data_IF_864930046573
#
_entry.id   IF_864930046573
#
_cell.length_a   1.000
_cell.length_b   1.000
_cell.length_c   1.000
_cell.angle_alpha   90.00
_cell.angle_beta   90.00
_cell.angle_gamma   90.00
#
_symmetry.space_group_name_H-M   'P 1'
#
loop_
_entity.id
_entity.type
_entity.pdbx_description
1 polymer ?
#
# COMPACT_ATOMS: atom_id res chain seq x y z
N UNK A 1 -2.33 -8.98 13.20
CA UNK A 1 -1.86 -7.48 12.88
C UNK A 1 -1.33 -7.05 12.02
N UNK A 2 -2.19 -5.51 11.23
CA UNK A 2 -2.10 -5.25 10.01
C UNK A 2 -1.02 -4.48 9.50
N UNK A 3 0.26 -4.65 8.83
CA UNK A 3 1.50 -4.02 8.67
C UNK A 3 1.66 -3.19 7.93
N UNK A 4 1.50 -1.92 7.79
CA UNK A 4 1.85 -1.25 6.22
C UNK A 4 3.39 -0.08 6.43
N UNK A 5 3.84 -0.50 5.49
CA UNK A 5 5.19 0.04 5.29
C UNK A 5 5.37 0.95 4.16
N UNK A 6 5.81 2.33 4.39
CA UNK A 6 6.26 3.62 3.31
C UNK A 6 7.47 3.01 3.13
N UNK A 7 7.77 3.06 1.80
CA UNK A 7 9.12 2.79 0.72
C UNK A 7 9.82 3.93 0.52
N UNK A 8 11.16 3.44 0.90
CA UNK A 8 12.56 4.28 0.11
C UNK A 8 13.48 3.63 -0.91
N UNK A 9 14.06 4.54 -1.43
CA UNK A 9 14.83 3.70 -2.99
C UNK A 9 16.16 3.12 -1.90
N UNK A 10 16.71 3.73 -1.27
CA UNK A 10 18.30 3.68 -0.64
C UNK A 10 18.38 4.31 0.74
N UNK A 11 19.17 4.36 1.09
CA UNK A 11 20.06 4.76 2.62
C UNK A 11 20.34 6.28 2.74
N UNK A 12 20.68 6.82 1.14
CA UNK A 12 20.87 8.42 0.95
C UNK A 12 19.40 9.49 1.40
N UNK A 13 19.80 10.59 2.19
CA UNK A 13 18.83 11.16 2.20
C UNK A 13 18.82 12.39 1.31
N UNK A 14 17.54 11.98 0.94
CA UNK A 14 17.56 12.76 -0.43
C UNK A 14 16.09 13.53 -0.28
N UNK A 15 15.63 14.47 -1.01
CA UNK A 15 14.49 15.07 -0.59
C UNK A 15 12.84 14.12 -0.70
N UNK A 16 12.99 13.10 -1.80
CA UNK A 16 12.22 12.05 -1.83
C UNK A 16 12.25 11.40 -0.55
N UNK A 17 13.31 10.87 -0.01
CA UNK A 17 13.02 10.23 1.38
C UNK A 17 12.72 11.06 2.91
N UNK A 18 12.86 12.76 2.86
CA UNK A 18 12.57 13.61 3.39
C UNK A 18 11.09 13.15 3.91
N UNK A 19 10.58 13.52 2.26
CA UNK A 19 9.03 13.29 2.10
C UNK A 19 8.22 12.14 2.61
N UNK A 20 8.75 11.40 2.33
CA UNK A 20 8.79 9.95 3.20
C UNK A 20 8.65 9.35 4.31
N UNK A 21 9.45 9.79 4.78
CA UNK A 21 9.87 10.18 6.85
C UNK A 21 8.58 11.19 6.91
N UNK A 22 8.56 12.12 6.81
CA UNK A 22 7.19 13.01 6.92
C UNK A 22 5.61 12.49 7.34
N UNK A 23 5.60 11.77 5.75
CA UNK A 23 4.92 10.93 5.58
C UNK A 23 4.54 9.96 6.56
N UNK A 24 5.16 9.07 6.90
CA UNK A 24 5.53 7.99 7.52
C UNK A 24 4.54 8.67 9.14
N UNK A 25 5.32 9.65 9.86
CA UNK A 25 5.28 10.00 11.23
C UNK A 25 3.91 10.34 11.38
N UNK A 26 3.35 11.02 9.77
CA UNK A 26 2.11 11.68 10.27
C UNK A 26 1.34 10.36 10.03
N UNK A 27 1.23 9.58 9.20
CA UNK A 27 0.26 8.15 9.35
C UNK A 27 0.32 7.39 10.37
N UNK A 28 1.35 7.75 11.71
CA UNK A 28 1.61 6.58 12.94
C UNK A 28 1.01 7.70 13.83
N UNK A 29 1.00 8.74 13.90
CA UNK A 29 0.39 9.53 14.86
C UNK A 29 -1.19 9.55 14.44
N UNK A 30 -1.99 9.48 12.74
CA UNK A 30 -2.69 9.33 12.79
C UNK A 30 -3.63 8.29 13.04
N UNK A 31 -2.94 7.11 12.59
CA UNK A 31 -3.51 5.41 13.22
C UNK A 31 -3.36 5.58 14.79
N UNK A 32 -2.61 6.19 15.73
CA UNK A 32 -2.98 6.67 16.97
C UNK A 32 -3.96 7.12 17.98
N UNK A 33 -4.27 8.33 17.38
CA UNK A 33 -5.53 9.26 16.79
C UNK A 33 -6.64 8.61 16.97
N UNK A 34 -6.64 7.69 15.99
CA UNK A 34 -7.93 6.66 15.18
C UNK A 34 -8.26 5.83 15.95
N UNK A 35 -7.35 5.25 17.07
CA UNK A 35 -7.14 4.02 17.26
C UNK A 35 -7.15 2.76 16.34
N UNK A 36 -6.47 3.10 15.28
CA UNK A 36 -6.36 1.84 14.54
C UNK A 36 -5.49 1.10 14.96
N UNK A 37 -5.82 -0.46 15.09
CA UNK A 37 -5.23 -1.70 15.18
C UNK A 37 -4.23 -1.72 13.92
N UNK A 38 -3.56 -1.14 13.53
CA UNK A 38 -2.24 -1.27 12.28
C UNK A 38 -0.83 -0.90 12.64
N UNK A 39 0.23 -1.95 12.66
CA UNK A 39 1.53 -1.16 12.53
C UNK A 39 1.80 -0.50 11.53
N UNK A 40 1.83 0.58 11.24
CA UNK A 40 2.86 2.49 10.31
C UNK A 40 4.47 2.03 10.42
N UNK A 41 4.93 1.84 9.81
CA UNK A 41 6.35 1.58 9.54
C UNK A 41 7.52 2.56 8.61
N UNK A 42 8.35 3.06 8.55
CA UNK A 42 8.86 3.07 7.11
C UNK A 42 9.60 4.34 8.08
N UNK A 43 10.31 5.06 7.32
CA UNK A 43 11.38 4.85 5.82
C UNK A 43 11.97 3.44 5.34
N UNK A 44 11.08 2.39 4.85
CA UNK A 44 12.14 0.99 4.60
C UNK A 44 12.64 0.73 3.12
N UNK A 45 13.95 -0.01 3.24
CA UNK A 45 13.98 -0.75 1.51
C UNK A 45 13.12 -1.50 1.54
N UNK A 46 12.71 -1.69 0.51
CA UNK A 46 11.41 -3.06 -0.16
C UNK A 46 12.35 -4.20 0.73
N UNK A 47 13.26 -4.53 0.66
CA UNK A 47 13.73 -5.97 0.83
C UNK A 47 14.41 -6.16 2.60
N UNK A 48 14.09 -4.55 3.44
CA UNK A 48 13.85 -4.80 4.55
C UNK A 48 12.62 -4.78 5.43
N UNK A 49 11.71 -4.35 4.03
CA UNK A 49 9.87 -4.63 4.20
C UNK A 49 9.62 -6.32 4.11
N UNK A 50 10.22 -6.62 2.96
CA UNK A 50 9.20 -8.12 2.83
C UNK A 50 10.37 -9.32 3.31
N UNK A 51 11.57 -9.14 3.64
CA UNK A 51 12.44 -10.40 4.24
C UNK A 51 12.82 -9.72 5.49
N UNK A 52 12.71 -10.81 6.64
CA UNK A 52 12.73 -10.76 7.84
C UNK A 52 14.17 -10.58 8.11
N UNK A 53 15.30 -11.51 7.37
CA UNK A 53 16.68 -11.72 7.29
C UNK A 53 17.23 -10.31 6.77
N UNK A 54 16.79 -9.57 5.72
CA UNK A 54 17.08 -8.37 5.71
C UNK A 54 17.31 -7.23 6.28
N UNK A 55 16.03 -7.38 7.42
CA UNK A 55 15.39 -6.37 8.44
C UNK A 55 16.46 -6.59 9.32
N UNK A 56 16.63 -7.66 9.77
CA UNK A 56 17.68 -8.49 11.14
C UNK A 56 19.37 -7.60 10.61
N UNK A 57 19.43 -7.71 9.68
CA UNK A 57 20.63 -7.36 9.33
C UNK A 57 21.10 -6.02 8.98
N UNK A 58 20.19 -5.15 8.33
CA UNK A 58 20.16 -3.41 8.32
C UNK A 58 19.39 -2.71 9.14
N UNK A 59 18.70 -3.42 10.15
CA UNK A 59 17.72 -2.46 11.84
C UNK A 59 18.11 -3.65 12.56
N UNK A 60 19.22 -3.87 13.21
CA UNK A 60 19.29 -5.15 14.43
C UNK A 60 18.69 -4.76 15.58
N UNK A 61 17.76 -3.40 15.61
CA UNK A 61 18.18 -2.64 16.63
C UNK A 61 15.99 -2.16 16.36
N UNK A 62 15.69 -2.79 15.45
CA UNK A 62 13.92 -2.57 15.01
C UNK A 62 13.63 -4.42 15.08
N UNK A 63 12.97 -4.71 15.77
CA UNK A 63 11.94 -5.93 15.82
C UNK A 63 11.01 -5.98 14.52
N UNK A 64 11.20 -6.44 13.31
CA UNK A 64 10.61 -6.18 12.53
C UNK A 64 9.94 -7.98 12.69
N UNK A 65 8.85 -7.80 12.80
CA UNK A 65 8.08 -9.03 13.11
C UNK A 65 7.64 -10.13 12.02
N UNK A 66 7.33 -9.98 10.71
CA UNK A 66 6.44 -10.46 10.00
C UNK A 66 6.86 -8.94 8.57
N UNK A 67 6.67 -9.88 7.14
CA UNK A 67 6.80 -9.51 6.13
C UNK A 67 5.44 -7.86 5.90
N UNK A 68 5.73 -6.67 4.88
CA UNK A 68 4.59 -5.80 4.90
C UNK A 68 3.42 -6.31 4.61
N UNK A 69 2.39 -6.50 4.80
CA UNK A 69 0.84 -6.55 4.30
C UNK A 69 0.53 -5.09 2.97
N UNK A 70 0.81 -4.06 3.41
CA UNK A 70 0.64 -2.71 2.59
C UNK A 70 2.11 -2.23 2.06
N UNK A 71 2.07 -2.11 1.02
CA UNK A 71 3.64 -1.60 0.50
C UNK A 71 2.94 -0.15 -0.02
N UNK A 72 4.09 1.18 0.50
CA UNK A 72 3.36 2.61 0.27
C UNK A 72 4.30 3.44 -0.51
N UNK A 73 4.28 2.96 -1.85
CA UNK A 73 5.46 3.82 -2.78
C UNK A 73 5.63 5.08 -2.41
N UNK A 74 7.11 6.09 -2.90
CA UNK A 74 7.15 7.34 -2.51
C UNK A 74 6.73 8.03 -3.55
N UNK A 75 6.41 7.38 -4.64
CA UNK A 75 5.73 8.34 -6.28
C UNK A 75 4.88 7.34 -7.13
N UNK A 76 4.40 8.01 -7.99
CA UNK A 76 3.43 6.84 -8.66
C UNK A 76 4.11 6.08 -9.82
N UNK A 77 5.10 6.68 -10.26
CA UNK A 77 6.37 6.15 -11.36
C UNK A 77 7.16 4.99 -10.22
N UNK A 78 7.13 5.25 -9.10
CA UNK A 78 8.18 3.46 -8.96
C UNK A 78 7.24 2.58 -7.81
N UNK A 79 5.86 3.03 -8.03
CA UNK A 79 4.46 2.00 -7.97
C UNK A 79 3.88 1.57 -9.54
N UNK A 80 4.00 1.99 -10.49
CA UNK A 80 3.65 1.65 -11.77
C UNK A 80 4.61 0.41 -12.32
N UNK A 81 5.69 1.23 -11.80
CA UNK A 81 7.19 -0.02 -13.03
C UNK A 81 7.26 -1.11 -11.60
N UNK A 82 7.17 -1.04 -10.46
CA UNK A 82 7.37 -2.31 -9.77
C UNK A 82 6.23 -3.00 -9.99
N UNK A 83 4.73 -2.34 -10.72
CA UNK A 83 3.51 -3.49 -10.18
C UNK A 83 3.66 -4.21 -11.52
N UNK A 84 4.11 -3.11 -13.00
CA UNK A 84 4.33 -3.67 -14.17
C UNK A 84 5.08 -5.48 -14.50
N UNK A 85 6.94 -5.24 -13.72
CA UNK A 85 7.58 -5.71 -13.25
C UNK A 85 7.28 -7.16 -12.70
N UNK A 86 6.41 -6.89 -11.30
CA UNK A 86 5.59 -8.02 -10.39
C UNK A 86 4.36 -8.84 -11.29
N UNK A 87 4.13 -8.17 -12.26
CA UNK A 87 2.64 -8.97 -13.31
C UNK A 87 3.81 -9.87 -14.11
N UNK A 88 4.57 -9.08 -14.80
CA UNK A 88 5.85 -10.00 -15.46
C UNK A 88 6.56 -11.01 -15.56
N UNK A 89 7.20 -10.31 -14.55
CA UNK A 89 8.27 -11.18 -13.98
C UNK A 89 8.13 -12.07 -12.54
N UNK A 90 7.38 -11.99 -12.12
CA UNK A 90 6.57 -12.86 -10.70
C UNK A 90 5.44 -13.60 -11.07
N UNK A 91 4.58 -13.20 -12.17
CA UNK A 91 3.42 -13.61 -12.41
C UNK A 91 2.18 -13.45 -11.27
N UNK A 92 2.62 -11.78 -10.86
CA UNK A 92 1.53 -11.42 -9.76
C UNK A 92 0.42 -11.22 -10.49
N UNK A 93 -0.94 -11.52 -9.99
CA UNK A 93 -2.01 -10.89 -10.35
C UNK A 93 -2.37 -9.26 -9.97
N UNK A 94 -3.11 -8.49 -11.13
CA UNK A 94 -3.33 -7.67 -10.52
C UNK A 94 -5.01 -7.00 -10.95
N UNK A 95 -5.68 -6.75 -10.02
CA UNK A 95 -6.55 -6.64 -10.05
C UNK A 95 -7.30 -4.90 -9.82
N UNK A 96 -6.66 -4.26 -10.84
CA UNK A 96 -7.56 -3.30 -11.30
C UNK A 96 -6.19 -2.09 -10.41
N UNK A 97 -6.72 -0.41 -10.61
CA UNK A 97 -6.23 0.17 -9.65
C UNK A 97 -7.41 1.02 -9.00
N UNK A 98 -7.44 0.67 -7.34
CA UNK A 98 -8.78 1.22 -6.77
C UNK A 98 -8.55 2.91 -6.32
N UNK A 99 -9.26 3.30 -6.57
CA UNK A 99 -8.94 4.81 -6.82
C UNK A 99 -9.43 5.13 -5.28
N UNK A 100 -8.97 5.93 -4.36
CA UNK A 100 -8.96 6.15 -2.80
C UNK A 100 -9.56 7.83 -2.89
N UNK A 101 -10.06 7.62 -1.75
CA UNK A 101 -10.74 9.45 -1.44
C UNK A 101 -11.83 10.36 -2.37
N UNK A 102 -12.32 9.00 -3.35
CA UNK A 102 -14.00 9.76 -3.74
C UNK A 102 -15.00 9.50 -2.93
N UNK A 103 -16.07 10.29 -3.25
CA UNK A 103 -17.34 9.97 -2.65
C UNK A 103 -17.90 8.35 -2.83
N UNK A 104 -17.62 7.51 -3.69
CA UNK A 104 -18.13 6.51 -3.76
C UNK A 104 -16.71 5.77 -4.53
N UNK A 105 -16.95 4.01 -4.05
CA UNK A 105 -15.70 3.07 -4.68
C UNK A 105 -15.66 3.09 -6.52
N UNK A 106 -14.60 3.29 -6.71
CA UNK A 106 -14.01 3.50 -8.26
C UNK A 106 -12.69 2.82 -8.15
N UNK A 107 -12.52 2.35 -9.68
CA UNK A 107 -11.15 1.90 -9.77
C UNK A 107 -11.46 2.06 -11.51
N UNK A 108 -9.95 1.95 -11.93
CA UNK A 108 -9.43 1.83 -13.01
C UNK A 108 -8.26 0.67 -13.56
N UNK A 109 -8.82 0.25 -14.95
CA UNK A 109 -8.58 -0.80 -15.66
C UNK A 109 -7.45 -1.04 -16.69
N UNK A 110 -6.97 -1.54 -16.88
CA UNK A 110 -5.45 -1.08 -18.05
C UNK A 110 -6.47 -1.26 -19.36
N UNK A 111 -6.29 -0.73 -20.44
CA UNK A 111 -6.18 -1.44 -22.15
C UNK A 111 -6.59 -2.60 -22.12
N UNK A 112 -5.25 -3.29 -21.39
CA UNK A 112 -4.47 -4.77 -21.90
C UNK A 112 -5.24 -5.72 -20.65
N UNK A 113 -6.28 -5.23 -19.79
CA UNK A 113 -6.98 -6.16 -18.89
C UNK A 113 -7.41 -7.42 -19.62
N UNK A 114 -7.18 -8.20 -18.84
CA UNK A 114 -7.99 -9.53 -19.21
C UNK A 114 -9.07 -9.60 -18.63
N UNK A 115 -10.14 -11.04 -18.69
CA UNK A 115 -11.53 -11.12 -18.12
C UNK A 115 -11.34 -11.33 -16.72
N UNK A 116 -9.87 -11.88 -16.50
CA UNK A 116 -9.85 -12.32 -15.14
C UNK A 116 -9.38 -10.54 -14.29
N UNK A 117 -8.63 -9.84 -14.49
CA UNK A 117 -8.51 -8.85 -14.27
C UNK A 117 -9.71 -7.87 -14.06
N UNK A 118 -10.38 -7.80 -15.44
CA UNK A 118 -11.76 -6.79 -14.91
C UNK A 118 -12.59 -7.83 -14.30
N UNK A 119 -13.45 -9.30 -14.05
CA UNK A 119 -13.76 -9.53 -13.09
C UNK A 119 -13.29 -9.67 -11.50
N UNK A 120 -12.14 -9.78 -11.09
CA UNK A 120 -11.86 -9.24 -10.02
C UNK A 120 -11.83 -7.84 -9.43
N UNK A 121 -11.76 -6.93 -10.25
CA UNK A 121 -11.82 -5.67 -9.97
C UNK A 121 -12.91 -5.26 -9.75
N UNK A 122 -13.97 -5.52 -10.51
CA UNK A 122 -16.02 -5.18 -10.26
C UNK A 122 -16.17 -6.19 -9.35
N UNK A 123 -15.25 -7.34 -8.83
CA UNK A 123 -15.84 -8.07 -7.30
C UNK A 123 -15.39 -6.50 -6.13
N UNK A 124 -13.94 -6.59 -6.44
CA UNK A 124 -13.35 -5.63 -5.24
C UNK A 124 -14.26 -3.99 -4.97
N UNK A 125 -14.45 -3.50 -5.84
CA UNK A 125 -15.19 -2.34 -5.89
C UNK A 125 -17.11 -2.27 -5.37
N UNK A 126 -17.75 -3.84 -5.96
CA UNK A 126 -18.97 -4.42 -5.77
C UNK A 126 -18.65 -4.30 -4.11
N UNK A 127 -17.21 -5.30 -3.38
CA UNK A 127 -17.28 -5.76 -1.98
C UNK A 127 -17.51 -4.08 -1.30
N UNK A 128 -16.42 -3.15 -1.70
CA UNK A 128 -16.25 -1.79 -1.26
C UNK A 128 -17.22 -0.80 -1.38
N UNK A 129 -18.04 -1.16 -2.48
CA UNK A 129 -19.39 -0.16 -2.34
C UNK A 129 -20.58 -0.92 -1.46
N UNK A 130 -20.49 -1.97 -1.30
CA UNK A 130 -21.30 -2.83 -0.02
C UNK A 130 -20.74 -2.32 1.33
N UNK A 131 -19.98 -2.37 1.49
CA UNK A 131 -19.20 -1.76 2.88
C UNK A 131 -19.11 -0.31 3.04
N UNK A 132 -18.97 0.56 1.79
CA UNK A 132 -19.34 1.42 2.04
C UNK A 132 -20.66 2.24 2.08
N UNK A 133 -21.52 1.26 1.84
CA UNK A 133 -23.29 1.76 2.00
C UNK A 133 -23.75 1.43 3.49
N UNK A 134 -22.71 0.19 3.81
CA UNK A 134 -23.03 -0.07 5.27
C UNK A 134 -22.58 0.84 6.65
N UNK A 135 -21.39 1.78 5.95
CA UNK A 135 -21.11 2.33 6.62
C UNK A 135 -21.34 3.83 6.85
N UNK A 136 -21.92 4.02 5.62
CA UNK A 136 -22.82 5.53 5.18
C UNK A 136 -24.30 5.25 5.04
N UNK A 137 -25.45 4.29 5.45
CA UNK A 137 -26.42 4.62 5.06
C UNK A 137 -27.54 5.23 4.81
N UNK A 138 -27.36 6.51 5.04
CA UNK A 138 -27.86 7.38 4.36
C UNK A 138 -27.16 8.54 3.25
N UNK A 139 -26.16 7.91 2.78
CA UNK A 139 -25.27 8.18 1.49
C UNK A 139 -24.33 9.49 1.53
N UNK A 140 -24.47 10.18 2.85
CA UNK A 140 -23.97 11.54 2.89
C UNK A 140 -22.10 11.41 3.01
N UNK A 141 -21.83 11.33 2.16
CA UNK A 141 -20.29 12.29 2.56
C UNK A 141 -20.01 13.77 2.18
#
# INVERSE_FOLDING_TARGET
EFRRVLFRSGSAMTPAAQKVAAATALAQVTAQEQFLEMDIDGELQADVALDPRASEVKLPDRKVRHSADVLVFPNLDAAHISLKLLQHCAGAQNYGQIIMGLARPAAQIPRTATEETIYGTALTVGYEAIKFHQLYPEGEV
#
